data_IF_580654356381
#
_entry.id   IF_580654356381
#
_cell.length_a   1.000
_cell.length_b   1.000
_cell.length_c   1.000
_cell.angle_alpha   90.00
_cell.angle_beta   90.00
_cell.angle_gamma   90.00
#
_symmetry.space_group_name_H-M   'P 1'
#
loop_
_entity.id
_entity.type
_entity.pdbx_description
1 polymer ?
#
# COMPACT_ATOMS: atom_id res chain seq x y z
N UNK A 1 4.05 34.86 -38.32
CA UNK A 1 2.72 33.65 -37.92
C UNK A 1 3.79 32.95 -36.68
N UNK A 2 3.00 32.59 -35.49
CA UNK A 2 3.61 32.11 -34.58
C UNK A 2 3.03 31.11 -34.56
N UNK A 3 3.52 29.15 -34.73
CA UNK A 3 2.69 28.49 -34.80
C UNK A 3 1.68 28.50 -33.41
N UNK A 4 0.52 27.82 -33.19
CA UNK A 4 -0.36 27.74 -32.08
C UNK A 4 0.31 26.47 -31.21
N UNK A 5 0.47 26.82 -29.79
CA UNK A 5 1.37 25.79 -29.11
C UNK A 5 0.42 24.24 -29.34
N UNK A 6 1.52 23.26 -29.05
CA UNK A 6 0.64 21.96 -29.53
C UNK A 6 -0.50 21.55 -27.81
N UNK A 7 -1.65 20.70 -28.41
CA UNK A 7 -2.28 20.80 -27.71
C UNK A 7 -2.48 19.29 -26.78
N UNK A 8 -2.50 18.79 -25.81
CA UNK A 8 -2.75 17.46 -24.99
C UNK A 8 -3.02 16.34 -25.63
N UNK A 9 -3.92 16.77 -26.54
CA UNK A 9 -4.55 15.79 -27.81
C UNK A 9 -3.18 15.13 -29.36
N UNK A 10 -2.16 16.08 -29.07
CA UNK A 10 -0.72 16.22 -29.67
C UNK A 10 0.18 15.37 -29.24
N UNK A 11 0.02 14.45 -27.87
CA UNK A 11 1.15 13.99 -27.03
C UNK A 11 -0.04 12.54 -27.98
N UNK A 12 1.41 11.51 -28.57
CA UNK A 12 1.49 10.21 -28.59
C UNK A 12 0.93 9.45 -27.44
N UNK A 13 -0.26 8.55 -27.66
CA UNK A 13 -0.21 7.72 -26.52
C UNK A 13 1.34 6.65 -25.80
N UNK A 14 1.26 7.25 -24.62
CA UNK A 14 2.38 6.91 -23.86
C UNK A 14 3.14 5.67 -24.39
N UNK A 15 4.76 6.29 -24.01
CA UNK A 15 5.76 5.39 -24.20
C UNK A 15 5.48 4.16 -23.59
N UNK A 16 6.04 3.13 -23.99
CA UNK A 16 5.51 1.89 -23.22
C UNK A 16 6.52 1.81 -22.20
N UNK A 17 7.38 2.01 -21.92
CA UNK A 17 7.95 1.86 -20.73
C UNK A 17 6.98 2.58 -19.31
N UNK A 18 6.19 3.78 -20.29
CA UNK A 18 5.09 4.43 -18.72
C UNK A 18 4.02 3.76 -18.43
N UNK A 19 3.68 2.83 -19.83
CA UNK A 19 2.67 2.35 -19.09
C UNK A 19 2.86 1.10 -18.12
N UNK A 20 4.25 0.55 -18.63
CA UNK A 20 4.30 -0.34 -17.91
C UNK A 20 4.66 -0.09 -16.16
N UNK A 21 5.17 1.01 -15.79
CA UNK A 21 5.30 1.63 -14.95
C UNK A 21 3.94 1.93 -13.73
N UNK A 22 3.28 2.60 -14.72
CA UNK A 22 1.50 3.12 -14.46
C UNK A 22 1.13 1.41 -13.98
N UNK A 23 1.53 -0.10 -14.58
CA UNK A 23 0.81 -0.79 -14.27
C UNK A 23 1.18 -2.11 -13.12
N UNK A 24 2.95 -1.47 -13.18
CA UNK A 24 3.21 -1.87 -11.88
C UNK A 24 2.92 -1.22 -10.31
N UNK A 25 2.69 0.19 -10.65
CA UNK A 25 2.11 1.48 -9.62
C UNK A 25 0.37 0.63 -9.39
N UNK A 26 0.13 0.65 -10.40
CA UNK A 26 -1.37 -0.10 -10.53
C UNK A 26 -1.33 -1.11 -8.90
N UNK A 27 -1.11 -2.49 -9.63
CA UNK A 27 -0.39 -3.76 -8.65
C UNK A 27 -0.20 -3.51 -7.41
N UNK A 28 0.71 -2.59 -7.37
CA UNK A 28 0.96 -2.29 -5.95
C UNK A 28 0.06 -1.87 -5.31
N UNK A 29 -1.23 -0.85 -6.28
CA UNK A 29 -2.18 -0.46 -5.55
C UNK A 29 -3.50 -1.07 -5.12
N UNK A 30 -3.27 -2.63 -6.13
CA UNK A 30 -4.45 -3.60 -5.69
C UNK A 30 -3.70 -4.77 -4.81
N UNK A 31 -2.63 -4.41 -4.69
CA UNK A 31 -1.62 -5.49 -3.23
C UNK A 31 -2.08 -4.59 -2.10
N UNK A 32 -2.46 -3.27 -2.46
CA UNK A 32 -2.57 -2.55 -0.39
C UNK A 32 -4.08 -2.93 -0.54
N UNK A 33 -5.17 -2.97 -1.32
CA UNK A 33 -6.45 -3.61 -1.17
C UNK A 33 -6.37 -5.06 -0.99
N UNK A 34 -6.19 -5.55 -1.25
CA UNK A 34 -5.74 -6.79 -1.16
C UNK A 34 -5.35 -7.32 0.11
N UNK A 35 -4.23 -6.90 0.84
CA UNK A 35 -3.36 -6.98 1.93
C UNK A 35 -4.42 -6.18 3.01
N UNK A 36 -4.56 -5.20 2.42
CA UNK A 36 -5.80 -4.47 3.79
C UNK A 36 -7.23 -5.68 3.93
N UNK A 37 -7.64 -6.00 3.14
CA UNK A 37 -9.08 -7.08 3.05
C UNK A 37 -8.45 -8.38 3.59
N UNK A 38 -7.37 -8.95 3.54
CA UNK A 38 -7.09 -9.94 4.31
C UNK A 38 -6.79 -9.03 5.71
N UNK A 39 -6.02 -8.27 6.11
CA UNK A 39 -6.15 -7.84 7.57
C UNK A 39 -7.53 -7.58 8.20
N UNK A 40 -8.31 -7.08 7.68
CA UNK A 40 -9.90 -7.39 7.94
C UNK A 40 -10.33 -8.56 8.20
N UNK A 41 -10.33 -9.59 7.32
CA UNK A 41 -11.02 -10.57 7.69
C UNK A 41 -10.31 -11.58 8.80
N UNK A 42 -8.64 -11.02 8.83
CA UNK A 42 -8.25 -11.92 10.17
C UNK A 42 -8.41 -11.35 11.15
N UNK A 43 -8.96 -10.30 11.64
CA UNK A 43 -9.51 -9.99 12.53
C UNK A 43 -10.34 -10.15 13.05
N UNK A 44 -11.43 -11.20 12.45
CA UNK A 44 -12.91 -11.44 12.64
C UNK A 44 -12.62 -13.22 12.95
N UNK A 45 -11.75 -13.82 12.14
CA UNK A 45 -11.42 -14.97 12.19
C UNK A 45 -10.12 -15.76 12.44
N UNK A 46 -9.18 -14.66 13.20
CA UNK A 46 -7.85 -15.56 13.79
C UNK A 46 -7.67 -14.55 14.77
N UNK A 47 -8.16 -12.76 14.85
CA UNK A 47 -7.43 -11.93 15.67
C UNK A 47 -6.20 -11.64 15.63
N UNK A 48 -5.13 -12.47 15.51
CA UNK A 48 -3.76 -11.88 15.61
C UNK A 48 -3.59 -12.00 13.82
N UNK A 49 -2.31 -11.23 13.50
CA UNK A 49 -2.55 -11.03 12.13
C UNK A 49 -1.48 -11.74 11.62
N UNK A 50 -1.44 -11.87 10.62
CA UNK A 50 -0.91 -13.20 9.48
C UNK A 50 0.76 -12.77 9.82
N UNK A 51 1.17 -14.11 10.07
CA UNK A 51 2.65 -14.36 10.03
C UNK A 51 3.03 -13.95 11.78
N UNK A 52 2.24 -13.84 12.48
CA UNK A 52 2.42 -13.50 14.03
C UNK A 52 1.64 -14.92 14.73
N UNK A 53 2.25 -14.97 15.76
CA UNK A 53 1.86 -16.30 16.61
C UNK A 53 1.37 -15.88 17.83
N UNK A 54 0.75 -16.45 19.30
CA UNK A 54 0.15 -16.33 20.19
C UNK A 54 1.51 -16.08 21.40
N UNK A 55 2.80 -16.11 21.19
CA UNK A 55 3.96 -15.92 21.62
C UNK A 55 4.62 -14.64 21.07
N UNK A 56 4.27 -13.86 20.22
CA UNK A 56 4.49 -12.70 19.43
C UNK A 56 3.70 -11.66 20.31
N UNK A 57 2.58 -12.11 20.78
CA UNK A 57 1.74 -10.86 21.04
C UNK A 57 1.70 -11.29 22.68
N UNK A 58 2.03 -12.25 23.38
CA UNK A 58 1.87 -12.42 24.85
C UNK A 58 0.56 -13.20 25.29
N UNK A 59 -0.35 -13.83 24.42
CA UNK A 59 -1.39 -14.67 24.48
C UNK A 59 -2.11 -14.90 23.26
N UNK A 60 -3.36 -16.05 23.78
CA UNK A 60 -4.37 -16.80 22.73
C UNK A 60 -5.45 -15.41 22.73
N UNK A 61 -6.11 -15.12 21.65
CA UNK A 61 -7.34 -14.20 21.29
C UNK A 61 -8.18 -14.04 23.01
N UNK A 62 -8.51 -15.48 23.16
CA UNK A 62 -9.12 -16.14 24.06
C UNK A 62 -9.05 -15.43 25.44
N UNK A 63 -7.55 -15.67 25.98
CA UNK A 63 -6.47 -15.21 26.75
C UNK A 63 -6.95 -13.43 26.99
N UNK A 64 -6.55 -13.07 25.95
CA UNK A 64 -6.75 -11.86 25.55
C UNK A 64 -7.84 -10.99 26.04
N UNK A 65 -8.88 -11.89 25.61
CA UNK A 65 -10.45 -11.42 26.21
C UNK A 65 -10.87 -11.92 27.34
N UNK A 66 -10.08 -12.81 27.60
CA UNK A 66 -10.75 -13.31 29.20
C UNK A 66 -9.96 -12.14 29.75
N UNK A 67 -8.68 -11.74 29.89
CA UNK A 67 -7.74 -10.66 30.65
C UNK A 67 -9.24 -9.57 30.83
N UNK A 68 -9.15 -8.75 29.60
CA UNK A 68 -10.10 -7.78 29.59
C UNK A 68 -10.73 -7.78 28.16
N UNK A 69 -12.26 -7.91 28.06
CA UNK A 69 -12.90 -7.97 27.10
C UNK A 69 -13.35 -6.64 25.85
N UNK A 70 -12.93 -5.23 27.26
CA UNK A 70 -12.44 -3.96 26.52
C UNK A 70 -11.33 -3.74 25.72
N UNK A 71 -9.90 -4.40 26.60
CA UNK A 71 -8.81 -4.30 25.98
C UNK A 71 -9.14 -4.99 24.36
N UNK A 72 -9.70 -6.06 24.01
CA UNK A 72 -9.74 -6.65 23.21
C UNK A 72 -10.66 -6.29 21.94
N UNK A 73 -11.90 -5.56 22.25
CA UNK A 73 -12.83 -4.67 21.40
C UNK A 73 -11.98 -3.56 21.22
N UNK A 74 -10.90 -2.53 22.09
CA UNK A 74 -10.19 -1.32 21.65
C UNK A 74 -9.19 -2.12 20.17
N UNK A 75 -8.50 -2.97 20.43
CA UNK A 75 -7.59 -4.30 19.58
C UNK A 75 -8.38 -4.01 18.29
N UNK A 76 -8.99 -4.66 18.40
CA UNK A 76 -10.29 -5.11 17.01
C UNK A 76 -10.46 -3.61 16.40
N UNK A 77 -10.93 -3.25 16.82
CA UNK A 77 -11.02 -1.55 16.71
C UNK A 77 -9.87 -0.64 15.82
N UNK A 78 -9.18 -1.13 16.72
CA UNK A 78 -7.80 -0.90 15.84
C UNK A 78 -7.23 -1.44 14.49
N UNK A 79 -7.46 -3.16 14.72
CA UNK A 79 -7.45 -3.45 13.69
C UNK A 79 -8.18 -3.19 12.52
N UNK A 80 -9.40 -3.26 12.13
CA UNK A 80 -10.42 -2.78 11.65
C UNK A 80 -10.22 -1.58 10.85
N UNK A 81 -9.78 -0.33 12.10
CA UNK A 81 -9.35 1.39 11.00
C UNK A 81 -8.03 1.03 10.75
N UNK A 82 -7.36 0.63 10.86
CA UNK A 82 -6.17 0.56 10.10
C UNK A 82 -6.31 -0.39 8.94
N UNK A 83 -7.08 -1.41 8.74
CA UNK A 83 -7.30 -2.14 7.44
C UNK A 83 -7.96 -1.62 6.70
N UNK A 84 -9.16 -0.38 6.85
CA UNK A 84 -9.73 0.31 6.50
C UNK A 84 -8.88 1.34 5.45
N UNK A 85 -8.10 2.42 6.11
CA UNK A 85 -7.36 2.91 5.50
C UNK A 85 -6.23 2.70 4.73
N UNK A 86 -5.69 1.07 5.23
CA UNK A 86 -4.76 0.64 3.66
C UNK A 86 -5.54 0.50 2.20
N UNK A 87 -7.26 -0.29 3.09
CA UNK A 87 -7.77 -0.21 1.58
C UNK A 87 -8.13 1.18 0.84
N UNK A 88 -8.37 1.77 1.42
CA UNK A 88 -8.12 3.40 1.42
C UNK A 88 -7.41 3.64 0.09
N UNK A 89 -6.29 3.47 1.10
CA UNK A 89 -4.94 4.34 0.23
C UNK A 89 -4.73 3.53 -0.78
N UNK A 90 -4.91 1.99 -1.31
CA UNK A 90 -4.48 1.61 -2.42
C UNK A 90 -6.41 1.85 -3.35
N UNK A 91 -7.34 1.75 -3.20
CA UNK A 91 -8.50 2.23 -3.68
C UNK A 91 -7.59 3.86 -4.20
N UNK A 92 -6.93 4.65 -3.68
CA UNK A 92 -6.42 5.85 -4.44
C UNK A 92 -5.31 6.06 -4.78
N UNK A 93 -4.33 4.61 -4.65
CA UNK A 93 -3.14 4.33 -6.02
C UNK A 93 -3.52 4.20 -7.16
N UNK A 94 -4.72 3.20 -7.08
CA UNK A 94 -4.95 3.04 -8.67
C UNK A 94 -5.40 3.82 -9.68
N UNK A 95 -6.25 4.37 -9.27
CA UNK A 95 -6.91 5.72 -10.00
C UNK A 95 -5.42 7.03 -10.66
N UNK A 96 -4.56 7.23 -9.45
CA UNK A 96 -3.75 7.67 -9.95
C UNK A 96 -2.65 7.30 -10.71
N UNK A 97 -2.79 5.65 -10.58
CA UNK A 97 -1.60 5.44 -11.84
C UNK A 97 -2.31 5.02 -12.71
N UNK A 98 -3.08 4.04 -13.03
CA UNK A 98 -4.19 4.38 -14.13
C UNK A 98 -4.26 5.59 -15.10
N UNK A 99 -5.15 6.25 -14.56
CA UNK A 99 -5.07 7.33 -14.95
C UNK A 99 -3.77 8.73 -14.99
N UNK A 100 -3.33 8.71 -14.12
CA UNK A 100 -2.41 10.02 -13.56
C UNK A 100 -1.09 9.56 -14.20
N UNK A 101 -0.28 8.53 -14.07
CA UNK A 101 0.54 8.47 -14.25
C UNK A 101 0.81 7.74 -16.03
N UNK A 102 -0.18 6.74 -15.98
CA UNK A 102 0.15 6.80 -17.68
C UNK A 102 -0.03 7.90 -18.40
N UNK A 103 -0.74 9.34 -18.24
CA UNK A 103 -0.48 10.32 -18.41
C UNK A 103 0.21 11.44 -18.73
N UNK A 104 1.27 10.94 -17.80
CA UNK A 104 2.71 11.59 -18.06
C UNK A 104 2.70 12.59 -16.98
N UNK A 105 1.61 12.58 -15.69
CA UNK A 105 1.42 13.23 -14.42
C UNK A 105 2.46 13.16 -14.09
N UNK A 106 3.53 14.12 -13.24
CA UNK A 106 4.17 14.19 -12.19
C UNK A 106 3.81 13.79 -10.52
N UNK A 107 2.91 15.05 -10.50
CA UNK A 107 2.19 14.76 -8.89
C UNK A 107 1.58 13.40 -8.60
N UNK A 108 0.94 13.16 -9.74
CA UNK A 108 0.20 11.72 -9.56
C UNK A 108 1.13 10.45 -9.13
N UNK A 109 2.12 10.63 -9.88
CA UNK A 109 3.35 10.06 -9.50
C UNK A 109 4.15 9.48 -8.00
N UNK A 110 4.27 11.07 -7.74
CA UNK A 110 4.89 11.76 -6.54
C UNK A 110 4.08 11.36 -5.31
N UNK A 111 2.71 11.81 -5.69
CA UNK A 111 1.47 11.23 -4.12
C UNK A 111 1.00 9.51 -4.33
N UNK A 112 0.81 8.64 -5.75
CA UNK A 112 0.95 7.28 -5.20
C UNK A 112 2.25 6.62 -4.76
N UNK A 113 3.37 7.32 -4.63
CA UNK A 113 4.99 6.65 -4.26
C UNK A 113 4.69 7.53 -3.04
N UNK A 114 4.10 8.64 -2.35
CA UNK A 114 4.83 9.39 -1.22
C UNK A 114 3.97 8.82 0.33
N UNK A 115 2.23 8.51 -0.49
CA UNK A 115 1.70 8.29 0.54
C UNK A 115 1.80 6.63 1.27
N UNK A 116 2.01 5.72 0.46
CA UNK A 116 2.17 4.64 0.92
C UNK A 116 3.42 4.69 1.72
N UNK A 117 4.90 4.89 1.10
CA UNK A 117 6.08 4.68 1.25
C UNK A 117 6.00 6.20 3.09
N UNK A 118 5.41 7.03 3.33
CA UNK A 118 4.97 7.66 5.00
C UNK A 118 3.87 6.30 5.92
N UNK A 119 3.04 5.71 4.88
CA UNK A 119 2.93 4.53 6.14
C UNK A 119 3.57 3.47 6.62
N UNK A 120 3.81 3.33 5.75
CA UNK A 120 5.52 1.84 6.15
C UNK A 120 6.67 2.43 6.57
N UNK A 121 6.74 3.78 6.57
CA UNK A 121 8.19 4.40 7.01
C UNK A 121 7.87 5.07 8.68
N UNK A 122 6.87 4.80 9.22
CA UNK A 122 6.33 4.98 10.41
C UNK A 122 5.75 3.85 10.81
N UNK A 123 5.44 2.98 10.10
CA UNK A 123 4.86 1.51 10.84
C UNK A 123 6.42 0.76 11.33
N UNK A 124 6.80 0.14 10.17
CA UNK A 124 7.57 -0.83 9.93
C UNK A 124 8.97 -0.67 11.19
N UNK A 125 9.60 0.87 11.28
CA UNK A 125 10.40 0.85 12.58
C UNK A 125 10.10 -0.21 13.75
N UNK A 126 8.70 0.41 13.78
CA UNK A 126 7.93 -0.08 15.30
C UNK A 126 7.72 -1.94 14.64
N UNK A 127 7.60 -2.38 14.39
CA UNK A 127 7.40 -4.05 14.02
C UNK A 127 9.20 -4.26 14.37
N UNK A 128 10.29 -4.19 14.01
CA UNK A 128 11.15 -4.65 14.38
C UNK A 128 11.31 -3.99 16.51
N UNK A 129 10.96 -2.99 17.50
CA UNK A 129 11.07 -2.74 18.41
C UNK A 129 10.29 -3.51 19.03
N UNK A 130 8.97 -3.84 18.09
CA UNK A 130 8.31 -4.52 19.04
C UNK A 130 8.61 -6.35 18.88
N UNK A 131 9.43 -6.35 17.98
CA UNK A 131 9.25 -7.97 18.25
C UNK A 131 8.51 -8.98 16.68
N UNK A 132 7.98 -7.74 16.33
CA UNK A 132 6.66 -8.23 15.18
C UNK A 132 7.24 -8.10 13.89
N UNK A 133 9.25 -8.21 13.64
CA UNK A 133 9.25 -8.09 11.96
C UNK A 133 9.51 -9.73 11.60
N UNK A 134 8.70 -10.18 11.65
CA UNK A 134 8.88 -11.49 10.93
C UNK A 134 8.73 -11.61 9.15
N UNK A 135 9.37 -12.41 8.72
CA UNK A 135 8.96 -13.05 7.05
C UNK A 135 7.59 -13.11 7.26
N UNK A 136 6.82 -13.96 7.28
CA UNK A 136 5.70 -14.20 7.39
C UNK A 136 4.65 -12.98 7.52
N UNK A 137 4.81 -11.86 8.20
CA UNK A 137 4.09 -10.58 8.60
C UNK A 137 4.74 -9.76 7.46
N UNK A 138 5.82 -9.58 7.45
CA UNK A 138 6.02 -8.08 6.90
C UNK A 138 6.85 -8.84 5.07
N UNK A 139 6.88 -10.13 5.13
CA UNK A 139 6.83 -10.44 3.14
C UNK A 139 5.77 -9.62 2.55
N UNK A 140 4.79 -9.63 2.26
CA UNK A 140 3.96 -9.28 1.40
C UNK A 140 4.15 -7.51 1.10
N UNK A 141 4.17 -7.22 2.58
CA UNK A 141 4.62 -5.53 2.70
C UNK A 141 5.82 -5.44 1.73
N UNK A 142 7.01 -6.23 2.08
CA UNK A 142 8.21 -5.89 1.42
C UNK A 142 7.41 -6.56 -0.71
N UNK A 143 6.84 -7.33 -0.61
CA UNK A 143 7.27 -7.79 -1.96
C UNK A 143 6.23 -6.29 -2.58
N UNK A 144 5.20 -5.79 -2.44
CA UNK A 144 4.61 -4.56 -2.45
C UNK A 144 5.09 -3.29 -2.55
N UNK A 145 6.40 -3.03 -1.47
CA UNK A 145 6.72 -1.56 -1.46
C UNK A 145 8.21 -1.94 -2.98
N UNK A 146 8.89 -3.39 -2.71
CA UNK A 146 9.63 -3.17 -4.37
C UNK A 146 8.49 -3.27 -5.79
N UNK A 147 7.26 -3.76 -5.64
CA UNK A 147 6.60 -3.48 -6.88
C UNK A 147 6.04 -2.02 -7.42
N UNK A 148 6.09 -1.71 -5.82
CA UNK A 148 5.86 0.00 -6.05
C UNK A 148 6.89 1.07 -6.09
N UNK A 149 8.17 0.78 -5.70
CA UNK A 149 9.31 1.30 -6.09
C UNK A 149 9.49 1.22 -7.91
N UNK A 150 9.61 -0.33 -8.34
CA UNK A 150 10.40 -0.37 -9.44
C UNK A 150 9.54 0.33 -10.59
N UNK A 151 8.02 0.16 -9.78
CA UNK A 151 6.77 0.86 -10.93
C UNK A 151 7.52 2.23 -10.72
N UNK A 152 7.09 2.89 -9.80
CA UNK A 152 8.14 4.28 -9.72
C UNK A 152 9.27 4.45 -11.04
N UNK A 153 10.46 3.89 -10.38
CA UNK A 153 11.30 4.38 -11.29
C UNK A 153 11.22 4.30 -12.60
N UNK A 154 10.61 2.96 -13.30
CA UNK A 154 10.17 3.17 -14.26
C UNK A 154 9.53 4.19 -14.73
N UNK A 155 8.32 4.57 -14.46
CA UNK A 155 7.22 5.84 -14.81
C UNK A 155 7.99 7.20 -14.62
N UNK A 156 9.25 7.53 -13.93
CA UNK A 156 9.63 8.43 -13.53
C UNK A 156 10.49 8.30 -14.42
N UNK A 157 11.16 7.40 -15.13
CA UNK A 157 12.41 7.86 -16.40
C UNK A 157 11.71 7.97 -17.63
N UNK A 158 10.78 7.91 -17.68
CA UNK A 158 9.91 8.14 -19.05
C UNK A 158 9.44 9.51 -19.24
N UNK A 159 9.04 9.83 -17.43
CA UNK A 159 8.05 10.97 -17.35
C UNK A 159 8.74 12.40 -17.53
N UNK A 160 10.51 11.80 -16.96
CA UNK A 160 11.64 12.82 -17.03
C UNK A 160 12.25 13.50 -18.03
N UNK A 161 11.76 12.45 -19.37
CA UNK A 161 12.68 12.93 -20.56
C UNK A 161 11.42 13.94 -21.43
#
# INVERSE_FOLDING_TARGET
MSAPPATAADRAPGAPSSDLGAKLVTLAGIGLVGYGVMFLIRNFTGFIELGLTPEHVGGTPEQIRAFSPHLFNYISHLQVAVAAFIIALGVAVIPLAWQGIRTGQRWALWTAFVAPVIGVGLALPLHYVYGLATLGHLGLIYLDAAILLAGTLLAYRTIAR
#
